data_IF_323969600574
#
_entry.id   IF_323969600574
#
_cell.length_a   1.000
_cell.length_b   1.000
_cell.length_c   1.000
_cell.angle_alpha   90.00
_cell.angle_beta   90.00
_cell.angle_gamma   90.00
#
_symmetry.space_group_name_H-M   'P 1'
#
loop_
_entity.id
_entity.type
_entity.pdbx_description
1 polymer ?
#
# COMPACT_ATOMS: atom_id res chain seq x y z
N UNK A 1 22.48 -43.21 -18.87
CA UNK A 1 21.44 -42.73 -19.03
C UNK A 1 20.32 -42.58 -18.07
N UNK A 2 19.89 -41.81 -17.36
CA UNK A 2 19.04 -41.58 -16.42
C UNK A 2 17.59 -41.02 -17.00
N UNK A 3 16.89 -41.90 -16.81
CA UNK A 3 15.41 -40.98 -16.64
C UNK A 3 15.13 -40.66 -15.86
N UNK A 4 14.54 -39.47 -15.96
CA UNK A 4 14.16 -38.35 -14.83
C UNK A 4 12.26 -38.55 -15.16
N UNK A 5 11.85 -39.00 -14.03
CA UNK A 5 10.02 -39.28 -14.17
C UNK A 5 9.32 -37.74 -13.74
N UNK A 6 9.20 -37.24 -14.60
CA UNK A 6 8.66 -35.62 -14.54
C UNK A 6 7.06 -36.10 -14.14
N UNK A 7 6.71 -35.99 -12.56
CA UNK A 7 5.54 -36.48 -12.00
C UNK A 7 4.36 -35.07 -12.19
N UNK A 8 3.73 -35.14 -13.30
CA UNK A 8 2.82 -33.73 -13.58
C UNK A 8 1.54 -33.82 -12.51
N UNK A 9 1.25 -32.48 -11.56
CA UNK A 9 0.46 -32.51 -10.85
C UNK A 9 -0.73 -31.99 -11.15
N UNK A 10 -1.81 -32.84 -11.85
CA UNK A 10 -2.77 -32.16 -12.36
C UNK A 10 -3.63 -31.55 -11.62
N UNK A 11 -3.94 -29.83 -11.90
CA UNK A 11 -4.85 -29.55 -10.53
C UNK A 11 -6.55 -29.88 -11.01
N UNK A 12 -7.46 -30.42 -10.51
CA UNK A 12 -8.64 -30.17 -10.12
C UNK A 12 -9.88 -29.12 -10.08
N UNK A 13 -10.06 -28.79 -11.09
CA UNK A 13 -10.97 -27.80 -11.44
C UNK A 13 -12.56 -28.14 -10.97
N UNK A 14 -12.80 -27.63 -9.39
CA UNK A 14 -14.22 -27.98 -8.68
C UNK A 14 -14.92 -26.88 -9.49
N UNK A 15 -15.68 -26.92 -10.85
CA UNK A 15 -16.72 -25.85 -11.01
C UNK A 15 -17.98 -26.43 -10.04
N UNK A 16 -18.56 -25.30 -9.47
CA UNK A 16 -19.85 -25.83 -9.05
C UNK A 16 -20.96 -24.59 -10.10
N UNK A 17 -21.59 -25.26 -10.71
CA UNK A 17 -22.71 -24.81 -11.59
C UNK A 17 -24.00 -24.71 -10.09
N UNK A 18 -24.19 -23.96 -10.28
CA UNK A 18 -25.64 -24.42 -9.18
C UNK A 18 -26.60 -23.02 -9.87
N UNK A 19 -27.11 -23.17 -11.16
CA UNK A 19 -28.21 -21.79 -12.02
C UNK A 19 -29.46 -22.50 -10.98
N UNK A 20 -30.47 -21.25 -9.84
CA UNK A 20 -31.64 -21.52 -9.74
C UNK A 20 -32.30 -20.93 -9.79
N UNK A 21 -32.83 -19.59 -10.81
CA UNK A 21 -33.62 -18.83 -11.30
C UNK A 21 -35.02 -18.94 -10.70
N UNK A 22 -35.16 -17.66 -10.10
CA UNK A 22 -36.89 -17.23 -9.69
C UNK A 22 -36.65 -15.90 -9.53
N UNK A 23 -37.40 -15.18 -10.35
CA UNK A 23 -37.68 -13.73 -10.81
C UNK A 23 -38.54 -13.38 -9.33
N UNK A 24 -38.10 -12.13 -9.17
CA UNK A 24 -38.85 -10.58 -9.34
C UNK A 24 -38.96 -9.52 -8.60
N UNK A 25 -38.96 -8.24 -9.19
CA UNK A 25 -39.09 -7.27 -8.85
C UNK A 25 -38.93 -6.72 -7.65
N UNK A 26 -37.78 -5.54 -7.31
CA UNK A 26 -38.42 -4.03 -6.89
C UNK A 26 -37.05 -2.65 -6.88
N UNK A 27 -37.70 -2.09 -7.78
CA UNK A 27 -36.85 -0.85 -8.35
C UNK A 27 -36.54 -0.32 -7.09
N UNK A 28 -35.43 0.49 -7.34
CA UNK A 28 -34.87 0.92 -5.70
C UNK A 28 -33.20 1.50 -6.34
N UNK A 29 -33.06 2.76 -6.90
CA UNK A 29 -32.16 3.20 -7.20
C UNK A 29 -31.19 3.94 -6.09
N UNK A 30 -30.50 3.50 -4.84
CA UNK A 30 -29.81 4.10 -4.28
C UNK A 30 -28.91 4.47 -4.70
N UNK A 31 -28.45 5.58 -5.12
CA UNK A 31 -26.90 6.10 -5.61
C UNK A 31 -26.95 6.35 -4.63
N UNK A 32 -25.85 6.51 -3.57
CA UNK A 32 -25.39 7.25 -2.12
C UNK A 32 -24.25 8.06 -2.90
N UNK A 33 -25.13 8.99 -3.23
CA UNK A 33 -24.64 10.44 -3.58
C UNK A 33 -24.48 10.81 -2.02
N UNK A 34 -23.22 10.66 -1.33
CA UNK A 34 -23.20 11.52 -0.79
C UNK A 34 -23.15 13.38 -1.14
N UNK A 35 -24.31 14.10 -1.30
CA UNK A 35 -24.51 15.07 -1.26
C UNK A 35 -23.88 16.05 -0.53
N UNK A 36 -22.41 16.67 -0.96
CA UNK A 36 -21.42 17.96 -0.01
C UNK A 36 -22.52 19.42 -0.23
N UNK A 37 -23.24 19.47 1.25
CA UNK A 37 -23.86 21.26 0.62
C UNK A 37 -23.35 21.93 0.79
N UNK A 38 -23.25 22.61 -0.46
CA UNK A 38 -22.74 23.91 -0.75
C UNK A 38 -23.04 24.97 0.00
N UNK A 39 -22.07 25.27 1.02
CA UNK A 39 -22.33 26.53 1.68
C UNK A 39 -20.66 27.73 1.36
N UNK A 40 -20.95 27.95 0.22
CA UNK A 40 -20.32 28.82 -0.07
C UNK A 40 -20.25 29.77 0.67
N UNK A 41 -18.69 30.48 1.91
CA UNK A 41 -18.99 31.68 2.40
C UNK A 41 -16.82 31.51 2.68
N UNK A 42 -16.04 32.59 1.46
CA UNK A 42 -14.84 33.32 2.44
C UNK A 42 -14.24 32.74 2.81
N UNK A 43 -12.85 32.29 2.08
CA UNK A 43 -11.92 33.15 1.90
C UNK A 43 -11.15 33.76 2.95
N UNK A 44 -10.82 32.42 3.84
CA UNK A 44 -9.46 33.22 4.70
C UNK A 44 -8.24 31.91 4.69
N UNK A 45 -7.25 32.39 4.03
CA UNK A 45 -6.05 31.77 4.61
C UNK A 45 -6.15 31.05 6.18
N UNK A 46 -6.21 30.19 6.14
CA UNK A 46 -5.80 29.21 7.16
C UNK A 46 -4.89 28.43 7.27
N UNK A 47 -3.62 29.28 7.30
CA UNK A 47 -2.06 28.60 7.50
C UNK A 47 -2.07 28.28 8.79
N UNK A 48 -3.22 26.98 9.47
CA UNK A 48 -3.19 25.88 10.30
C UNK A 48 -1.84 25.19 9.81
N UNK A 49 -0.79 26.08 10.46
CA UNK A 49 0.54 24.81 10.88
C UNK A 49 -0.54 23.99 11.89
N UNK A 50 -1.14 22.49 11.48
CA UNK A 50 -1.22 21.80 12.13
C UNK A 50 -0.02 21.49 13.09
N UNK A 51 0.24 21.46 14.14
CA UNK A 51 1.46 21.20 15.23
C UNK A 51 0.99 19.65 15.02
N UNK A 52 1.71 18.75 14.18
CA UNK A 52 2.10 17.69 13.46
C UNK A 52 2.67 17.19 14.56
N UNK A 53 2.89 16.28 15.69
CA UNK A 53 3.62 15.83 16.32
C UNK A 53 3.91 14.12 15.94
N UNK A 54 4.80 13.15 15.39
CA UNK A 54 4.83 12.42 15.62
C UNK A 54 4.50 11.12 16.72
N UNK A 55 4.25 11.56 18.00
CA UNK A 55 4.11 10.79 18.58
C UNK A 55 3.36 9.34 18.61
N UNK A 56 3.77 8.82 18.60
CA UNK A 56 2.85 7.23 18.51
C UNK A 56 2.90 6.63 20.00
N UNK A 57 3.55 7.51 21.44
CA UNK A 57 3.52 7.02 22.75
C UNK A 57 1.87 6.36 22.87
N UNK A 58 1.15 7.10 22.59
CA UNK A 58 -0.27 6.37 22.66
C UNK A 58 -0.38 5.32 22.58
N UNK A 59 -0.05 4.70 21.51
CA UNK A 59 0.11 3.65 20.90
C UNK A 59 0.68 2.47 21.67
N UNK A 60 2.01 3.06 21.85
CA UNK A 60 3.01 2.04 22.43
C UNK A 60 2.73 2.17 24.14
N UNK A 61 1.84 2.94 24.78
CA UNK A 61 1.30 3.00 26.26
C UNK A 61 0.03 2.27 25.70
N UNK A 62 -0.51 1.86 25.16
CA UNK A 62 -2.22 1.06 25.07
C UNK A 62 -1.48 -0.30 25.15
N UNK A 63 -2.28 -0.92 26.53
CA UNK A 63 -2.50 -2.23 26.25
C UNK A 63 -3.29 -3.48 25.06
N UNK A 64 -4.09 -2.67 24.31
CA UNK A 64 -4.68 -3.22 23.31
C UNK A 64 -4.04 -3.04 22.21
N UNK A 65 -2.81 -1.92 21.99
CA UNK A 65 -2.26 -2.16 20.52
C UNK A 65 -1.41 -3.34 20.81
N UNK A 66 -1.50 -4.16 19.82
CA UNK A 66 -0.53 -5.33 18.88
C UNK A 66 1.18 -5.51 19.86
N UNK A 67 1.20 -6.04 20.54
CA UNK A 67 2.95 -6.24 20.31
C UNK A 67 3.81 -6.34 19.76
N UNK A 68 3.54 -7.09 18.45
CA UNK A 68 4.25 -7.02 17.18
C UNK A 68 4.22 -5.50 16.98
N UNK A 69 2.87 -4.62 16.58
CA UNK A 69 3.11 -3.69 16.02
C UNK A 69 3.85 -2.58 16.82
N UNK A 70 4.16 -2.57 17.93
CA UNK A 70 5.15 -1.91 18.76
C UNK A 70 6.36 -2.29 18.39
N UNK A 71 6.71 -3.45 18.63
CA UNK A 71 7.60 -4.29 18.81
C UNK A 71 8.81 -3.62 17.11
N UNK A 72 7.52 -3.07 16.07
CA UNK A 72 8.04 -3.32 14.34
C UNK A 72 8.14 -1.57 14.95
N UNK A 73 7.32 -0.59 15.56
CA UNK A 73 8.07 0.14 15.21
C UNK A 73 9.64 1.06 15.96
N UNK A 74 9.14 0.19 17.24
CA UNK A 74 10.78 0.15 17.80
C UNK A 74 12.25 -0.20 17.67
N UNK A 75 11.74 -0.95 16.01
CA UNK A 75 13.08 -1.71 15.78
C UNK A 75 13.48 -2.79 16.60
N UNK A 76 12.73 -3.41 17.45
CA UNK A 76 12.94 -4.79 18.11
C UNK A 76 12.50 -5.93 18.01
N UNK A 77 11.70 -6.03 17.32
CA UNK A 77 10.93 -7.13 16.50
C UNK A 77 12.47 -8.24 15.88
N UNK A 78 12.11 -9.50 16.49
CA UNK A 78 13.44 -10.51 15.87
C UNK A 78 12.89 -11.49 14.37
N UNK A 79 11.32 -11.57 14.37
CA UNK A 79 11.34 -12.28 13.33
C UNK A 79 9.51 -12.09 13.06
N UNK A 80 9.29 -11.78 11.90
CA UNK A 80 7.82 -11.47 11.71
C UNK A 80 7.76 -12.66 10.53
N UNK A 81 7.78 -13.86 10.68
CA UNK A 81 7.38 -14.90 10.49
C UNK A 81 5.54 -15.08 10.00
N UNK A 82 5.11 -13.84 11.54
CA UNK A 82 3.94 -14.31 11.37
C UNK A 82 3.21 -13.07 9.89
N UNK A 83 1.98 -13.28 9.32
CA UNK A 83 1.57 -12.44 8.31
C UNK A 83 1.09 -11.72 9.18
N UNK A 84 1.18 -11.30 10.59
CA UNK A 84 0.14 -10.58 11.52
C UNK A 84 0.50 -8.96 10.53
N UNK A 85 1.47 -8.63 10.45
CA UNK A 85 1.75 -6.95 9.76
C UNK A 85 1.31 -6.80 8.85
N UNK A 86 0.73 -8.24 7.76
CA UNK A 86 -0.22 -7.69 6.59
C UNK A 86 -1.21 -7.53 6.99
N UNK A 87 -2.05 -7.96 7.94
CA UNK A 87 -3.22 -7.20 8.50
C UNK A 87 -3.48 -5.87 8.93
N UNK A 88 -2.29 -5.40 8.89
CA UNK A 88 -2.06 -3.83 9.48
C UNK A 88 -2.50 -2.63 8.45
N UNK A 89 -2.62 -3.23 7.04
CA UNK A 89 -3.18 -2.53 5.86
C UNK A 89 -4.39 -2.17 6.08
N UNK A 90 -5.52 -3.26 6.95
CA UNK A 90 -6.75 -2.87 7.26
C UNK A 90 -6.76 -1.71 8.09
N UNK A 91 -5.68 -1.38 8.67
CA UNK A 91 -5.81 -0.65 10.06
C UNK A 91 -5.58 0.91 9.07
N UNK A 92 -5.54 0.92 7.62
CA UNK A 92 -5.17 2.15 6.59
C UNK A 92 -6.60 3.08 6.83
N UNK A 93 -7.69 1.95 7.03
CA UNK A 93 -9.06 2.97 6.78
C UNK A 93 -9.40 3.42 8.36
N UNK A 94 -8.41 3.35 9.31
CA UNK A 94 -8.99 3.92 10.60
C UNK A 94 -9.38 5.02 10.58
N UNK A 95 -10.56 5.63 11.17
CA UNK A 95 -11.25 6.89 11.44
C UNK A 95 -10.23 7.49 12.06
N UNK A 96 -9.28 7.11 13.05
CA UNK A 96 -8.29 7.27 13.90
C UNK A 96 -7.45 7.52 12.85
N UNK A 97 -6.77 8.83 12.69
CA UNK A 97 -5.57 9.53 11.60
C UNK A 97 -4.25 8.78 12.40
N UNK A 98 -4.12 9.27 14.05
CA UNK A 98 -2.75 8.76 13.95
C UNK A 98 -2.57 7.27 14.10
N UNK A 99 -3.72 6.49 14.01
CA UNK A 99 -3.67 4.90 14.30
C UNK A 99 -3.56 4.70 12.90
N UNK A 100 -3.82 5.40 12.18
CA UNK A 100 -3.47 5.22 10.40
C UNK A 100 -2.12 4.86 10.52
N UNK A 101 -1.42 6.51 11.00
CA UNK A 101 0.02 6.54 10.73
C UNK A 101 1.16 5.72 11.64
N UNK A 102 0.70 5.55 12.78
CA UNK A 102 1.10 4.46 13.50
C UNK A 102 1.41 2.94 12.73
N UNK A 103 0.34 2.49 12.38
CA UNK A 103 0.93 1.44 11.44
C UNK A 103 1.12 1.15 10.02
N UNK A 104 0.82 2.37 9.44
CA UNK A 104 1.66 2.69 8.56
C UNK A 104 3.39 2.76 8.60
N UNK A 105 4.26 3.15 9.75
CA UNK A 105 5.12 3.27 9.97
C UNK A 105 5.84 1.87 10.32
N UNK A 106 4.51 1.26 11.20
CA UNK A 106 4.54 -0.19 11.66
C UNK A 106 5.32 -1.29 10.54
N UNK A 107 4.91 -1.31 9.47
CA UNK A 107 4.49 -1.82 7.93
C UNK A 107 5.89 -1.32 7.46
N UNK A 108 6.27 0.41 7.22
CA UNK A 108 7.75 0.17 7.02
C UNK A 108 8.59 -0.09 7.79
N UNK A 109 8.18 -0.22 8.56
CA UNK A 109 9.68 -0.90 9.39
C UNK A 109 9.54 -2.31 9.46
N UNK A 110 9.03 -3.20 9.22
CA UNK A 110 8.75 -4.76 8.93
C UNK A 110 9.29 -4.91 7.68
N UNK A 111 9.54 -4.06 6.77
CA UNK A 111 10.44 -4.37 5.91
C UNK A 111 11.89 -4.52 6.01
N UNK A 112 12.54 -4.13 6.96
CA UNK A 112 13.28 -3.89 7.31
C UNK A 112 14.08 -5.97 7.55
N UNK A 113 13.32 -6.32 8.39
CA UNK A 113 13.23 -7.74 9.02
C UNK A 113 12.24 -8.92 7.97
N UNK A 114 12.08 -9.06 6.78
CA UNK A 114 11.24 -9.44 5.90
C UNK A 114 12.05 -10.24 5.63
N UNK A 115 11.65 -11.78 5.45
CA UNK A 115 12.10 -12.82 4.51
C UNK A 115 10.94 -12.71 3.37
N UNK A 116 11.73 -14.43 2.74
CA UNK A 116 11.01 -14.44 1.32
C UNK A 116 9.64 -14.18 1.02
N UNK A 117 8.84 -14.93 1.69
CA UNK A 117 7.25 -14.98 1.77
C UNK A 117 6.57 -14.03 2.45
N UNK A 118 7.07 -13.41 3.57
CA UNK A 118 6.47 -12.11 4.10
C UNK A 118 6.63 -11.16 2.98
N UNK A 119 8.01 -11.12 2.39
CA UNK A 119 8.80 -9.76 1.34
C UNK A 119 6.91 -10.16 -0.11
N UNK A 120 6.89 -11.03 -0.08
CA UNK A 120 5.80 -11.23 -1.22
C UNK A 120 4.03 -10.59 -0.90
N UNK A 121 3.96 -11.30 0.36
CA UNK A 121 2.87 -10.55 0.77
C UNK A 121 2.86 -9.19 1.25
N UNK A 122 3.62 -8.76 1.72
CA UNK A 122 4.08 -6.72 1.73
C UNK A 122 4.28 -6.13 0.40
N UNK A 123 4.78 -6.87 -0.77
CA UNK A 123 4.63 -6.46 -1.87
C UNK A 123 3.25 -6.16 -2.57
N UNK A 124 2.48 -7.63 -2.45
CA UNK A 124 1.52 -7.82 -3.09
C UNK A 124 0.50 -6.67 -2.43
N UNK A 125 0.11 -6.78 -1.13
CA UNK A 125 -0.67 -5.35 -0.08
C UNK A 125 -0.12 -4.45 -0.79
N UNK A 126 1.00 -4.06 -0.31
CA UNK A 126 1.56 -2.76 -0.74
C UNK A 126 1.27 -2.07 -2.11
N UNK A 127 1.32 -3.08 -2.73
CA UNK A 127 1.26 -2.34 -4.42
C UNK A 127 -0.15 -2.41 -4.77
N UNK A 128 -0.98 -3.24 -4.02
CA UNK A 128 -2.44 -2.94 -4.26
C UNK A 128 -3.09 -1.94 -3.49
N UNK A 129 -2.82 -1.43 -1.94
CA UNK A 129 -2.76 -0.17 -1.14
C UNK A 129 -2.60 1.29 -1.89
N UNK A 130 -0.98 1.10 -2.60
CA UNK A 130 -1.11 2.55 -3.25
C UNK A 130 -1.21 2.32 -4.31
N UNK A 131 -2.22 1.51 -5.52
CA UNK A 131 -2.15 1.62 -6.53
C UNK A 131 -3.63 2.48 -6.81
N UNK A 132 -4.60 1.71 -5.67
CA UNK A 132 -6.03 1.94 -5.02
C UNK A 132 -6.70 2.95 -4.86
N UNK A 133 -5.35 3.63 -3.50
CA UNK A 133 -5.55 4.79 -2.68
C UNK A 133 -4.53 5.84 -2.89
N UNK A 134 -3.97 6.17 -3.96
CA UNK A 134 -2.31 7.21 -4.14
C UNK A 134 -2.65 8.33 -3.19
N UNK A 135 -3.84 8.90 -3.56
CA UNK A 135 -4.41 10.25 -2.74
C UNK A 135 -3.66 9.88 -0.69
N UNK A 136 -4.53 8.95 -0.40
CA UNK A 136 -4.11 8.67 1.13
C UNK A 136 -2.52 8.05 1.21
N UNK A 137 -2.29 7.30 -0.09
CA UNK A 137 -0.58 7.33 0.33
C UNK A 137 0.29 8.54 0.59
N UNK A 138 -0.11 9.48 -0.30
CA UNK A 138 0.45 10.60 -0.62
C UNK A 138 0.36 11.34 0.84
N UNK A 139 -1.13 11.00 0.91
CA UNK A 139 -1.27 12.18 2.63
C UNK A 139 -0.57 11.98 3.79
N UNK A 140 0.03 10.74 4.11
CA UNK A 140 1.02 9.83 5.26
C UNK A 140 2.20 11.33 4.68
N UNK A 141 2.87 11.48 3.67
CA UNK A 141 3.93 12.72 3.57
C UNK A 141 3.60 13.98 3.37
N UNK A 142 2.49 14.47 3.61
CA UNK A 142 1.89 15.62 3.75
C UNK A 142 2.39 16.80 4.41
N UNK A 143 3.20 16.40 5.73
CA UNK A 143 3.70 17.00 6.92
C UNK A 143 5.34 16.93 6.67
N UNK A 144 6.05 15.83 6.64
CA UNK A 144 7.21 15.23 5.71
C UNK A 144 7.78 15.53 7.34
N UNK A 145 7.24 15.55 8.52
CA UNK A 145 7.88 15.15 10.04
C UNK A 145 7.77 13.72 10.49
N UNK A 146 6.59 12.90 10.05
CA UNK A 146 6.58 11.01 10.27
C UNK A 146 6.88 10.62 9.47
N UNK A 147 7.03 11.41 8.26
CA UNK A 147 7.56 10.22 7.04
C UNK A 147 7.93 11.07 6.21
N UNK A 148 9.58 10.49 5.78
CA UNK A 148 10.46 10.74 5.22
C UNK A 148 10.79 10.50 3.81
N UNK A 149 11.74 10.91 3.29
CA UNK A 149 11.84 10.25 1.99
C UNK A 149 12.44 9.20 1.36
N UNK A 150 13.15 8.99 2.97
CA UNK A 150 13.59 7.34 3.07
C UNK A 150 12.93 6.65 3.03
N UNK A 151 11.36 6.81 3.97
CA UNK A 151 10.26 6.16 4.01
C UNK A 151 9.29 5.79 2.20
N UNK A 152 9.76 6.61 1.77
CA UNK A 152 9.34 6.85 0.21
C UNK A 152 9.97 5.54 -0.47
N UNK A 153 11.41 5.33 -0.64
CA UNK A 153 12.49 4.56 -0.99
C UNK A 153 11.46 2.91 -0.58
N UNK A 154 11.68 3.22 0.76
CA UNK A 154 11.15 1.58 1.25
C UNK A 154 10.35 0.82 0.81
N UNK A 155 8.90 2.30 0.35
CA UNK A 155 7.91 1.81 -0.61
C UNK A 155 8.20 1.69 -1.75
N UNK A 156 9.50 2.07 -2.47
CA UNK A 156 9.72 1.71 -3.51
C UNK A 156 10.63 0.55 -4.08
N UNK A 157 11.42 0.33 -3.19
CA UNK A 157 11.86 -1.30 -2.88
C UNK A 157 10.98 -2.31 -2.45
N UNK A 158 9.87 -2.04 -1.69
CA UNK A 158 8.74 -3.26 -1.71
C UNK A 158 8.13 -3.63 -3.18
N UNK A 159 7.54 -2.36 -3.91
CA UNK A 159 7.08 -2.53 -5.10
C UNK A 159 8.21 -3.31 -6.22
N UNK A 160 9.30 -2.56 -6.44
CA UNK A 160 10.41 -3.43 -7.49
C UNK A 160 10.52 -4.74 -7.09
N UNK A 161 10.28 -5.51 -5.64
CA UNK A 161 10.07 -7.11 -5.47
C UNK A 161 9.17 -7.44 -6.17
N UNK A 162 7.89 -6.91 -5.86
CA UNK A 162 6.50 -6.94 -6.59
C UNK A 162 6.42 -7.13 -7.94
N UNK A 163 6.90 -5.99 -8.61
CA UNK A 163 6.82 -5.54 -10.40
C UNK A 163 7.83 -6.94 -10.74
N UNK A 164 9.11 -7.29 -10.27
CA UNK A 164 9.40 -8.12 -10.40
C UNK A 164 9.12 -9.56 -10.85
N UNK A 165 8.26 -10.09 -9.80
CA UNK A 165 7.20 -10.98 -9.20
C UNK A 165 6.50 -11.39 -10.17
N UNK A 166 5.43 -10.37 -10.33
CA UNK A 166 3.95 -9.99 -11.21
C UNK A 166 4.79 -9.97 -12.56
N UNK A 167 6.21 -10.01 -13.59
CA UNK A 167 6.33 -9.47 -14.99
C UNK A 167 7.79 -10.28 -14.92
N UNK A 168 8.14 -11.67 -14.57
CA UNK A 168 8.89 -12.65 -14.72
C UNK A 168 8.54 -12.89 -16.08
N UNK A 169 9.99 -13.10 -16.71
CA UNK A 169 10.00 -13.01 -18.18
C UNK A 169 9.36 -11.52 -19.07
N UNK A 170 8.51 -10.85 -18.57
CA UNK A 170 8.38 -9.63 -19.43
C UNK A 170 9.16 -8.19 -18.89
N UNK A 171 9.82 -8.47 -18.42
CA UNK A 171 10.91 -7.50 -17.69
C UNK A 171 11.54 -6.02 -18.88
N UNK A 172 10.79 -6.20 -19.94
CA UNK A 172 11.32 -5.16 -21.44
C UNK A 172 10.08 -4.47 -21.31
N UNK A 173 8.65 -4.70 -20.91
CA UNK A 173 7.43 -3.94 -21.09
C UNK A 173 7.74 -2.89 -19.80
N UNK A 174 7.15 -1.60 -20.09
CA UNK A 174 6.98 -0.65 -19.43
C UNK A 174 5.85 -0.06 -18.16
N UNK A 175 5.93 -1.29 -17.76
CA UNK A 175 5.38 -1.70 -16.63
C UNK A 175 4.89 -0.65 -15.34
N UNK A 176 6.59 -0.24 -14.85
CA UNK A 176 6.70 1.19 -14.07
C UNK A 176 5.95 2.37 -14.47
N UNK A 177 5.96 2.31 -16.12
CA UNK A 177 5.30 4.06 -16.44
C UNK A 177 4.06 4.00 -16.30
N UNK A 178 3.78 2.52 -16.86
CA UNK A 178 1.80 2.26 -16.93
C UNK A 178 1.54 2.31 -15.27
N UNK A 179 2.12 1.44 -14.31
CA UNK A 179 1.67 2.03 -12.66
C UNK A 179 1.87 3.55 -12.55
N UNK A 180 2.95 4.44 -12.61
CA UNK A 180 2.85 5.73 -12.22
C UNK A 180 1.67 6.48 -12.57
N UNK A 181 1.42 6.38 -13.93
CA UNK A 181 0.74 7.16 -15.06
C UNK A 181 -1.00 6.55 -14.07
N UNK A 182 -0.84 5.54 -13.39
CA UNK A 182 -2.46 5.14 -13.15
C UNK A 182 -2.26 5.72 -11.96
N UNK A 183 -1.40 6.05 -11.16
CA UNK A 183 -1.30 6.48 -10.18
C UNK A 183 -1.71 7.95 -9.97
N UNK A 184 -0.60 8.46 -10.81
CA UNK A 184 -1.60 10.07 -11.37
C UNK A 184 -2.95 10.20 -12.03
N UNK A 185 -3.22 9.09 -12.99
CA UNK A 185 -4.46 9.52 -13.33
C UNK A 185 -5.48 9.36 -11.88
N UNK A 186 -5.14 8.06 -11.02
CA UNK A 186 -6.25 8.46 -9.81
C UNK A 186 -5.93 8.99 -8.70
N UNK A 187 -5.04 10.25 -8.90
CA UNK A 187 -4.51 11.32 -7.75
C UNK A 187 -4.95 12.41 -8.88
N UNK A 188 -5.86 12.99 -9.40
CA UNK A 188 -6.40 14.25 -10.48
C UNK A 188 -6.65 14.86 -9.80
N UNK A 189 -7.48 14.75 -8.36
CA UNK A 189 -7.98 15.49 -6.97
C UNK A 189 -7.23 15.67 -6.08
N UNK A 190 -5.78 15.41 -6.13
CA UNK A 190 -4.60 15.90 -5.02
C UNK A 190 -4.34 16.90 -4.78
N UNK A 191 -3.89 16.85 -3.77
CA UNK A 191 -3.11 18.58 -3.35
C UNK A 191 -2.18 18.89 -4.17
N UNK A 192 -1.52 20.06 -4.27
CA UNK A 192 -0.33 20.55 -4.53
C UNK A 192 1.01 19.20 -4.40
N UNK A 193 1.15 19.39 -2.93
CA UNK A 193 1.89 18.61 -2.17
C UNK A 193 1.77 16.84 -2.36
N UNK A 194 0.53 16.57 -2.34
CA UNK A 194 0.14 15.12 -2.61
C UNK A 194 0.86 15.08 -4.23
N UNK A 195 0.55 15.42 -5.06
CA UNK A 195 1.03 15.36 -6.31
C UNK A 195 2.65 15.47 -6.63
N UNK A 196 3.15 16.14 -6.02
CA UNK A 196 4.77 16.13 -5.74
C UNK A 196 5.15 15.00 -4.77
N UNK A 197 4.52 13.96 -3.69
CA UNK A 197 4.58 13.30 -3.05
C UNK A 197 4.58 11.82 -4.56
N UNK A 198 3.66 11.81 -5.21
CA UNK A 198 3.30 10.87 -6.45
C UNK A 198 4.53 11.19 -7.29
N UNK A 199 4.30 12.52 -7.92
CA UNK A 199 5.71 12.38 -8.74
C UNK A 199 6.89 12.11 -8.46
N UNK A 200 7.80 12.25 -7.04
CA UNK A 200 8.73 12.07 -6.60
C UNK A 200 8.92 10.22 -6.27
N UNK A 201 7.85 9.81 -5.61
CA UNK A 201 7.79 8.23 -5.40
C UNK A 201 7.66 7.54 -6.69
N UNK A 202 7.18 8.31 -8.07
CA UNK A 202 7.73 7.90 -9.31
C UNK A 202 8.87 7.49 -9.69
N UNK A 203 9.45 8.86 -9.21
CA UNK A 203 11.29 8.93 -9.72
C UNK A 203 11.78 7.89 -9.56
N UNK A 204 11.65 7.72 -7.84
CA UNK A 204 12.01 6.98 -7.20
C UNK A 204 11.83 5.08 -7.57
N UNK A 205 10.89 5.34 -7.31
CA UNK A 205 10.41 3.87 -8.24
C UNK A 205 11.37 3.52 -9.95
N UNK A 206 11.05 4.08 -10.53
CA UNK A 206 11.97 4.20 -11.73
C UNK A 206 13.48 4.20 -11.56
N UNK A 207 13.49 4.49 -11.04
CA UNK A 207 15.58 4.79 -10.29
C UNK A 207 16.07 3.08 -10.31
N UNK A 208 15.13 2.72 -9.12
CA UNK A 208 14.68 1.41 -8.43
C UNK A 208 14.62 -0.16 -9.48
N UNK A 209 13.71 0.53 -10.25
CA UNK A 209 13.05 -0.77 -11.08
C UNK A 209 14.58 -0.69 -12.10
N UNK A 210 15.28 0.43 -12.66
CA UNK A 210 16.55 0.66 -13.76
C UNK A 210 17.72 0.02 -12.86
N UNK A 211 17.90 -0.09 -11.06
CA UNK A 211 18.97 -1.15 -10.71
C UNK A 211 18.59 -1.82 -10.63
N UNK A 212 17.29 -2.06 -10.36
CA UNK A 212 17.49 -3.91 -10.37
C UNK A 212 17.32 -4.87 -11.77
N UNK A 213 17.07 -4.38 -12.96
CA UNK A 213 17.09 -4.32 -14.01
C UNK A 213 18.86 -4.45 -14.24
N UNK A 214 19.20 -3.87 -13.98
CA UNK A 214 21.28 -3.84 -14.25
C UNK A 214 21.38 -5.23 -13.44
N UNK A 215 20.98 -5.52 -12.17
CA UNK A 215 21.59 -6.36 -11.53
C UNK A 215 21.58 -7.66 -12.27
N UNK A 216 20.52 -7.93 -13.01
CA UNK A 216 19.34 -8.98 -13.57
C UNK A 216 20.56 -9.74 -14.69
N UNK A 217 21.23 -9.02 -15.26
CA UNK A 217 22.08 -8.73 -16.71
C UNK A 217 23.83 -8.98 -16.47
#
# INVERSE_FOLDING_TARGET
>A
MKLIVITILAFGLFACNNVTDKKSARRGNTKDSLAYSDNSSNDKNDNKTDNYNCDFDKFIKDPKTPKLAKDLLNNTASNPTDNEPLTYFEKFKSKDKQEREFYFKAVINSYKISDGAYSEGLGYTGKKFIENNPKEFATFFDSKKCFTDSDLEIWANILVLEFAIDNEGEYDKPIIDQFINKLKSNCKDCSSTQKETIYKFGLILNEKWKEYLKNMN
#
